data_IF_957421588272
#
_entry.id   IF_957421588272
#
_cell.length_a   1.000
_cell.length_b   1.000
_cell.length_c   1.000
_cell.angle_alpha   90.00
_cell.angle_beta   90.00
_cell.angle_gamma   90.00
#
_symmetry.space_group_name_H-M   'P 1'
#
loop_
_entity.id
_entity.type
_entity.pdbx_description
1 polymer ?
#
# COMPACT_ATOMS: atom_id res chain seq x y z
N UNK A 1 -0.30 -9.17 10.77
CA UNK A 1 -0.98 -9.10 9.49
C UNK A 1 -1.18 -9.95 8.04
N UNK A 2 -0.83 -10.79 7.87
CA UNK A 2 -0.64 -11.71 6.95
C UNK A 2 -1.90 -12.70 7.16
N UNK A 3 -2.30 -13.07 8.43
CA UNK A 3 -3.52 -14.03 8.74
C UNK A 3 -4.34 -12.97 9.22
N UNK A 4 -5.41 -12.24 8.32
CA UNK A 4 -6.63 -11.84 8.93
C UNK A 4 -7.67 -12.18 8.36
N UNK A 5 -9.21 -12.63 8.92
CA UNK A 5 -10.42 -13.49 8.40
C UNK A 5 -10.66 -11.65 8.17
N UNK A 6 -11.63 -12.09 6.59
CA UNK A 6 -12.57 -10.72 6.17
C UNK A 6 -11.50 -10.22 5.01
N UNK A 7 -11.00 -10.65 4.26
CA UNK A 7 -10.45 -10.67 3.09
C UNK A 7 -10.23 -9.40 2.61
N UNK A 8 -8.92 -9.00 3.78
CA UNK A 8 -8.45 -7.68 3.24
C UNK A 8 -9.21 -6.73 4.00
N UNK A 9 -9.76 -6.41 4.64
CA UNK A 9 -10.60 -5.32 5.17
C UNK A 9 -9.63 -4.90 6.40
N UNK A 10 -9.42 -5.38 6.76
CA UNK A 10 -8.65 -4.53 8.43
C UNK A 10 -7.44 -3.87 7.64
N UNK A 11 -7.15 -4.67 6.61
CA UNK A 11 -5.58 -4.28 6.08
C UNK A 11 -6.02 -2.66 5.22
N UNK A 12 -7.32 -2.64 4.25
CA UNK A 12 -7.99 -1.71 3.80
C UNK A 12 -7.79 -0.48 5.26
N UNK A 13 -8.85 -1.05 5.86
CA UNK A 13 -9.40 0.31 7.49
C UNK A 13 -8.03 0.86 7.65
N UNK A 14 -6.72 -0.17 8.21
CA UNK A 14 -5.91 0.55 8.97
C UNK A 14 -4.82 1.32 8.06
N UNK A 15 -4.79 1.11 6.52
CA UNK A 15 -4.46 2.18 5.92
C UNK A 15 -5.25 3.63 5.70
N UNK A 16 -6.56 3.26 5.65
CA UNK A 16 -7.57 4.61 5.72
C UNK A 16 -7.28 5.24 7.23
N UNK A 17 -7.27 4.42 8.13
CA UNK A 17 -7.07 5.28 9.80
C UNK A 17 -6.00 5.94 9.88
N UNK A 18 -4.51 5.38 9.26
CA UNK A 18 -3.37 5.86 9.14
C UNK A 18 -3.57 7.43 7.94
N UNK A 19 -4.11 6.98 7.39
CA UNK A 19 -3.97 8.51 6.09
C UNK A 19 -5.03 9.56 6.58
N UNK A 20 -5.99 9.13 7.18
CA UNK A 20 -7.10 9.93 7.66
C UNK A 20 -6.28 10.73 9.09
N UNK A 21 -5.29 10.19 10.05
CA UNK A 21 -4.47 10.37 10.86
C UNK A 21 -3.46 11.48 10.55
N UNK A 22 -2.88 11.15 9.91
CA UNK A 22 -1.87 11.81 8.84
C UNK A 22 -2.34 13.29 8.66
N UNK A 23 -3.75 13.05 7.40
CA UNK A 23 -4.28 13.99 7.31
C UNK A 23 -4.64 15.10 8.47
N UNK A 24 -5.12 14.58 9.58
CA UNK A 24 -5.69 15.47 10.71
C UNK A 24 -4.82 15.88 10.99
N UNK A 25 -3.30 15.65 10.83
CA UNK A 25 -1.94 16.05 11.58
C UNK A 25 -1.43 17.50 10.80
N UNK A 26 -1.97 17.24 9.49
CA UNK A 26 -1.48 18.12 8.42
C UNK A 26 -2.15 19.46 8.47
N UNK A 27 -3.34 19.54 8.70
CA UNK A 27 -4.43 20.15 8.95
C UNK A 27 -4.53 21.09 10.58
N UNK A 28 -3.76 20.60 11.41
CA UNK A 28 -3.30 21.07 12.57
C UNK A 28 -4.59 20.50 13.54
N UNK A 29 -4.79 19.64 13.38
CA UNK A 29 -5.90 18.78 14.40
C UNK A 29 -5.18 17.55 15.11
N UNK A 30 -6.17 17.36 16.13
CA UNK A 30 -5.39 15.73 17.09
C UNK A 30 -5.82 14.39 16.16
N UNK A 31 -5.07 13.44 16.68
CA UNK A 31 -5.87 12.09 15.98
C UNK A 31 -6.56 11.89 15.96
N UNK A 32 -7.40 10.64 15.87
CA UNK A 32 -9.11 10.77 16.27
C UNK A 32 -9.86 11.80 16.15
N UNK A 33 -9.66 13.25 15.47
CA UNK A 33 -11.02 14.27 15.63
C UNK A 33 -11.67 13.61 13.78
N UNK A 34 -12.06 12.61 13.72
CA UNK A 34 -12.74 12.33 12.29
C UNK A 34 -14.43 13.39 11.83
N UNK A 35 -14.31 13.96 12.79
CA UNK A 35 -15.33 15.11 11.98
C UNK A 35 -14.80 15.69 11.16
N UNK A 36 -13.78 16.03 11.38
CA UNK A 36 -12.73 16.76 10.14
C UNK A 36 -12.68 16.00 8.70
N UNK A 37 -11.72 14.74 9.05
CA UNK A 37 -11.44 13.70 8.57
C UNK A 37 -12.05 12.59 8.81
N UNK A 38 -13.02 11.97 8.20
CA UNK A 38 -13.58 10.82 8.38
C UNK A 38 -12.69 9.35 7.80
N UNK A 39 -12.32 8.84 7.87
CA UNK A 39 -11.18 7.24 7.33
C UNK A 39 -11.93 6.66 6.43
N UNK A 40 -13.76 6.23 7.04
CA UNK A 40 -14.50 6.21 5.35
C UNK A 40 -15.08 7.25 4.45
N UNK A 41 -15.58 7.97 5.11
CA UNK A 41 -16.44 8.91 4.25
C UNK A 41 -15.43 9.94 3.61
N UNK A 42 -14.16 10.12 3.81
CA UNK A 42 -13.06 10.70 3.31
C UNK A 42 -12.20 9.90 2.87
N UNK A 43 -11.50 9.42 3.18
CA UNK A 43 -10.61 8.60 2.52
C UNK A 43 -10.68 7.02 1.66
N UNK A 44 -11.82 6.68 2.11
CA UNK A 44 -12.19 5.47 1.25
C UNK A 44 -13.29 5.92 0.91
N UNK A 45 -13.64 7.27 0.16
CA UNK A 45 -14.03 7.94 -0.69
C UNK A 45 -14.78 7.07 -1.64
N UNK A 46 -15.77 6.37 -2.20
CA UNK A 46 -15.86 5.63 -3.44
C UNK A 46 -15.58 4.40 -3.48
N UNK A 47 -14.43 3.92 -2.56
CA UNK A 47 -13.92 2.52 -2.30
C UNK A 47 -14.93 1.67 -1.84
N UNK A 48 -14.67 0.43 -1.59
CA UNK A 48 -14.76 -0.82 -1.09
C UNK A 48 -13.41 -1.51 -0.78
N UNK A 49 -13.20 -2.40 0.19
CA UNK A 49 -12.06 -3.27 0.36
C UNK A 49 -12.46 -4.42 -0.81
N UNK A 50 -13.36 -4.85 -1.61
CA UNK A 50 -13.35 -6.27 -2.70
C UNK A 50 -12.62 -4.75 -4.17
N UNK A 51 -12.22 -3.75 -4.01
CA UNK A 51 -11.99 -3.16 -5.42
C UNK A 51 -10.56 -2.77 -4.59
N UNK A 52 -10.38 -1.74 -3.60
CA UNK A 52 -9.27 -1.22 -3.03
C UNK A 52 -8.34 -2.22 -2.78
N UNK A 53 -8.12 -3.14 -2.34
CA UNK A 53 -7.23 -4.47 -1.68
C UNK A 53 -6.84 -5.06 -2.67
N UNK A 54 -7.63 -5.86 -3.31
CA UNK A 54 -6.89 -6.28 -4.44
C UNK A 54 -6.23 -5.71 -5.72
N UNK A 55 -6.10 -4.47 -5.98
CA UNK A 55 -5.88 -3.36 -6.71
C UNK A 55 -4.30 -3.01 -6.50
N UNK A 56 -4.52 -2.62 -5.04
CA UNK A 56 -3.22 -2.11 -4.19
C UNK A 56 -1.74 -3.37 -4.46
N UNK A 57 -2.62 -4.65 -4.29
CA UNK A 57 -1.66 -6.17 -3.61
C UNK A 57 -1.37 -6.45 -5.70
N UNK A 58 -1.98 -6.30 -6.79
CA UNK A 58 -1.53 -5.96 -8.05
C UNK A 58 -0.26 -5.47 -8.06
N UNK A 59 -0.57 -3.86 -7.90
CA UNK A 59 0.32 -2.76 -7.75
C UNK A 59 1.87 -2.84 -7.10
N UNK A 60 1.29 -3.85 -6.16
CA UNK A 60 2.74 -4.55 -5.30
C UNK A 60 3.37 -5.45 -5.87
N UNK A 61 2.65 -6.24 -6.56
CA UNK A 61 3.34 -7.55 -7.02
C UNK A 61 3.81 -7.04 -8.44
N UNK A 62 3.48 -5.89 -9.08
CA UNK A 62 3.73 -5.57 -10.51
C UNK A 62 5.08 -4.69 -10.10
N UNK A 63 5.15 -4.07 -8.78
CA UNK A 63 6.50 -3.07 -8.47
C UNK A 63 7.76 -4.01 -7.88
N UNK A 64 7.35 -4.93 -7.28
CA UNK A 64 7.97 -6.17 -7.10
C UNK A 64 8.32 -7.24 -8.31
N UNK A 65 7.97 -7.18 -9.55
CA UNK A 65 8.39 -8.16 -10.62
C UNK A 65 9.56 -6.81 -11.33
N UNK A 66 8.98 -5.65 -11.27
CA UNK A 66 10.00 -4.67 -12.06
C UNK A 66 11.64 -4.36 -11.23
N UNK A 67 11.37 -4.79 -9.52
CA UNK A 67 12.96 -4.97 -8.45
C UNK A 67 13.41 -6.36 -9.20
N UNK A 68 12.70 -7.39 -9.17
CA UNK A 68 13.03 -8.64 -9.22
C UNK A 68 13.81 -8.87 -10.93
N UNK A 69 13.50 -7.79 -12.05
CA UNK A 69 14.09 -8.17 -13.38
C UNK A 69 14.89 -7.09 -13.32
N UNK A 70 14.75 -5.79 -12.48
CA UNK A 70 16.56 -4.95 -12.52
C UNK A 70 17.41 -6.28 -12.19
N UNK A 71 17.46 -6.86 -10.95
CA UNK A 71 18.02 -7.72 -10.25
C UNK A 71 19.13 -8.73 -11.01
N UNK A 72 18.07 -9.08 -11.98
CA UNK A 72 18.19 -10.48 -13.25
C UNK A 72 18.89 -9.46 -14.19
N UNK A 73 18.80 -8.81 -14.72
CA UNK A 73 19.83 -8.23 -15.88
C UNK A 73 21.33 -7.28 -14.84
N UNK A 74 21.29 -7.09 -13.74
CA UNK A 74 22.29 -6.77 -13.14
C UNK A 74 23.23 -8.01 -13.00
N UNK A 75 22.75 -9.25 -12.78
CA UNK A 75 23.16 -11.01 -12.40
C UNK A 75 23.62 -11.39 -13.78
N UNK A 76 22.89 -11.17 -15.12
CA UNK A 76 23.06 -11.53 -16.48
C UNK A 76 24.08 -10.38 -16.72
N UNK A 77 24.52 -9.11 -16.19
CA UNK A 77 25.55 -8.11 -16.90
C UNK A 77 26.57 -8.67 -16.47
N UNK A 78 26.71 -9.03 -15.18
CA UNK A 78 28.01 -9.64 -14.28
C UNK A 78 28.68 -10.92 -14.61
N UNK A 79 27.91 -11.87 -15.34
CA UNK A 79 28.12 -13.42 -15.33
C UNK A 79 29.44 -13.20 -16.55
N UNK A 80 29.23 -12.28 -17.84
CA UNK A 80 30.26 -12.48 -18.68
C UNK A 80 31.46 -11.64 -18.09
N UNK A 81 31.41 -10.99 -17.03
CA UNK A 81 32.41 -10.10 -17.12
C UNK A 81 33.58 -10.81 -16.07
N UNK A 82 33.20 -12.29 -15.55
CA UNK A 82 33.49 -13.01 -14.45
C UNK A 82 33.71 -14.39 -15.64
N UNK A 83 33.94 -14.07 -16.54
CA UNK A 83 34.16 -15.80 -17.17
C UNK A 83 35.40 -15.23 -18.50
N UNK A 84 36.27 -14.75 -18.00
CA UNK A 84 37.34 -14.05 -18.31
C UNK A 84 38.49 -13.99 -16.89
#
# INVERSE_FOLDING_TARGET
MFYQGGAGTSVNMNTNEVLANIGLELMGHQKGEYQYLNPNDHVNKCQSTNDAYPTGFRIAVYSSLLKLLDGISQLAGRLPAQSR
#
